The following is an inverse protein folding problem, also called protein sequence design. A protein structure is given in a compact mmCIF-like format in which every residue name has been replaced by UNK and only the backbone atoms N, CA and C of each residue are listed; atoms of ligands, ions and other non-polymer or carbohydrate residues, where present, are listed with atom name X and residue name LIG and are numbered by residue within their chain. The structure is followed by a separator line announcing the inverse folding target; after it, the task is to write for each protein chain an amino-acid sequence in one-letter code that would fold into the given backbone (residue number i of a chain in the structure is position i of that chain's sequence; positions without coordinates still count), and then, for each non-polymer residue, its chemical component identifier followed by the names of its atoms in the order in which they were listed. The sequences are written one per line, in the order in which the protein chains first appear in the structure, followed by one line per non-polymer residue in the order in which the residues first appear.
data_IF_975753826454
#
_entry.id   IF_975753826454
#
_cell.length_a   1.000
_cell.length_b   1.000
_cell.length_c   1.000
_cell.angle_alpha   90.00
_cell.angle_beta   90.00
_cell.angle_gamma   90.00
#
_symmetry.space_group_name_H-M   'P 1'
#
loop_
_entity.id
_entity.type
_entity.pdbx_description
1 polymer ?
#
# COMPACT_ATOMS: atom_id res chain seq x y z
N UNK A 1 7.93 -18.69 1.80
CA UNK A 1 9.38 -17.48 2.24
C UNK A 1 10.49 -18.03 1.33
N UNK A 2 11.37 -17.18 0.67
CA UNK A 2 12.55 -17.04 0.43
C UNK A 2 13.44 -17.87 1.69
N UNK A 3 14.87 -18.71 0.60
CA UNK A 3 15.69 -19.04 1.50
C UNK A 3 16.49 -18.12 2.12
N UNK A 4 16.56 -18.19 3.67
CA UNK A 4 17.03 -17.45 4.54
C UNK A 4 16.03 -16.70 4.81
N UNK A 5 15.07 -16.13 4.23
CA UNK A 5 13.43 -15.38 5.06
C UNK A 5 13.02 -16.27 6.06
N UNK A 6 13.11 -15.27 7.42
CA UNK A 6 12.33 -15.85 8.70
C UNK A 6 11.07 -15.41 8.69
N UNK A 7 10.56 -14.29 8.43
CA UNK A 7 9.61 -13.58 8.76
C UNK A 7 8.65 -13.69 7.12
N UNK A 8 6.97 -13.99 6.94
CA UNK A 8 6.72 -13.83 6.47
C UNK A 8 6.23 -12.11 6.40
N UNK A 9 6.84 -11.57 5.92
CA UNK A 9 6.10 -10.33 5.16
C UNK A 9 5.49 -9.81 3.93
N UNK A 10 4.95 -9.14 4.52
CA UNK A 10 3.47 -8.03 3.61
C UNK A 10 4.02 -7.16 3.35
N UNK A 11 3.51 -7.47 1.47
CA UNK A 11 3.81 -6.23 1.07
C UNK A 11 2.97 -5.26 0.66
N UNK A 12 3.38 -3.55 0.70
CA UNK A 12 2.68 -2.35 1.02
C UNK A 12 2.13 -2.03 -0.47
N UNK A 13 0.94 -2.81 -1.18
CA UNK A 13 0.08 -2.72 -2.07
C UNK A 13 -1.00 -2.10 -1.90
N UNK A 14 -0.87 -0.72 -2.39
CA UNK A 14 -1.43 -0.26 -2.14
C UNK A 14 -1.79 0.93 -1.19
N UNK A 15 -3.47 1.12 -0.08
CA UNK A 15 -3.84 2.00 0.64
C UNK A 15 -3.18 3.33 -0.02
N UNK A 16 -4.30 4.19 0.68
CA UNK A 16 -3.87 5.95 0.41
C UNK A 16 -3.95 6.79 1.65
N UNK A 17 -3.41 8.15 1.46
CA UNK A 17 -3.12 8.94 1.97
C UNK A 17 -4.40 10.17 2.09
N UNK A 18 -4.50 10.99 2.85
CA UNK A 18 -5.30 12.11 3.11
C UNK A 18 -4.03 13.08 3.53
N UNK A 19 -3.53 14.07 2.53
CA UNK A 19 -2.57 15.09 2.44
C UNK A 19 -3.56 16.49 2.70
N UNK A 20 -2.59 17.38 3.61
CA UNK A 20 -3.38 18.90 3.84
C UNK A 20 -2.18 19.55 2.72
N UNK A 21 -2.51 20.08 1.53
CA UNK A 21 -1.64 21.12 0.72
C UNK A 21 -1.07 22.07 1.83
N UNK A 22 -0.17 22.55 1.98
CA UNK A 22 0.77 23.49 2.91
C UNK A 22 0.08 25.03 1.82
N UNK A 23 0.01 25.01 0.67
CA UNK A 23 -0.96 25.95 0.40
C UNK A 23 -2.54 26.24 0.83
N UNK A 24 -3.15 25.72 1.35
CA UNK A 24 -4.76 25.39 2.01
C UNK A 24 -5.27 26.75 2.45
N UNK A 25 -6.30 27.49 1.66
CA UNK A 25 -6.75 29.01 2.51
C UNK A 25 -7.51 28.83 3.68
N UNK A 26 -7.81 27.08 4.53
CA UNK A 26 -8.29 27.03 4.94
C UNK A 26 -7.58 25.60 5.82
N UNK A 27 -6.51 25.80 6.10
CA UNK A 27 -5.34 24.74 6.32
C UNK A 27 -6.23 23.78 8.35
N UNK A 28 -6.80 24.10 8.63
CA UNK A 28 -7.56 24.05 10.22
C UNK A 28 -8.90 23.14 9.56
N UNK A 29 -9.72 23.97 8.90
CA UNK A 29 -10.72 22.73 8.03
C UNK A 29 -10.58 21.41 7.53
N UNK A 30 -9.27 21.97 5.99
CA UNK A 30 -8.57 20.88 5.75
C UNK A 30 -7.80 19.41 6.47
N UNK A 31 -7.40 20.25 7.62
CA UNK A 31 -7.03 18.82 8.69
C UNK A 31 -7.96 17.88 9.31
N UNK A 32 -8.92 18.83 9.62
CA UNK A 32 -10.53 18.12 10.67
C UNK A 32 -11.19 17.04 9.77
N UNK A 33 -11.22 17.65 8.24
CA UNK A 33 -11.89 16.75 7.21
C UNK A 33 -10.44 15.68 6.77
N UNK A 34 -9.56 15.45 6.97
CA UNK A 34 -8.71 14.86 6.33
C UNK A 34 -8.87 13.59 7.52
N UNK A 35 -9.10 14.02 9.25
CA UNK A 35 -9.36 13.71 10.53
C UNK A 35 -10.52 12.72 10.39
N UNK A 36 -11.58 13.61 9.93
CA UNK A 36 -13.13 12.78 9.76
C UNK A 36 -13.57 11.72 8.71
N UNK A 37 -12.18 11.33 7.61
CA UNK A 37 -12.40 10.56 6.73
C UNK A 37 -11.56 9.28 7.46
N UNK A 38 -10.40 9.41 7.65
CA UNK A 38 -9.89 8.51 8.66
C UNK A 38 -10.53 7.62 9.54
N UNK A 39 -11.28 8.50 10.66
CA UNK A 39 -11.65 8.39 11.89
C UNK A 39 -12.96 8.07 12.13
N UNK A 40 -13.65 8.87 11.67
CA UNK A 40 -15.22 9.06 11.82
C UNK A 40 -16.29 8.23 11.20
N UNK A 41 -16.91 7.18 12.06
CA UNK A 41 -17.80 5.89 10.94
C UNK A 41 -18.41 6.48 10.13
N UNK A 42 -19.32 7.82 10.25
CA UNK A 42 -20.03 8.18 8.64
C UNK A 42 -18.97 7.72 7.70
N UNK A 43 -18.08 8.19 7.47
CA UNK A 43 -16.95 7.69 6.38
C UNK A 43 -16.43 6.71 6.42
N UNK A 44 -16.00 6.29 7.41
CA UNK A 44 -15.78 4.71 7.76
C UNK A 44 -16.52 3.62 7.27
N UNK A 45 -17.76 3.33 7.64
CA UNK A 45 -18.93 2.84 7.52
C UNK A 45 -20.17 3.02 6.74
N UNK A 46 -20.80 4.15 7.30
CA UNK A 46 -22.01 4.73 6.42
C UNK A 46 -21.92 5.15 5.24
N UNK A 47 -20.92 5.89 4.67
CA UNK A 47 -21.30 6.58 3.42
C UNK A 47 -21.47 5.48 2.56
N UNK A 48 -22.64 6.33 1.34
CA UNK A 48 -22.63 5.20 -0.12
C UNK A 48 -21.62 5.75 -1.01
N UNK A 49 -21.26 4.43 -1.47
CA UNK A 49 -20.29 4.71 -2.88
C UNK A 49 -21.04 4.28 -3.54
N UNK A 50 -20.48 5.07 -4.96
CA UNK A 50 -21.22 4.88 -6.47
C UNK A 50 -21.73 3.94 -6.85
N UNK A 51 -21.13 3.00 -6.22
CA UNK A 51 -21.02 1.10 -6.36
C UNK A 51 -22.53 0.62 -5.83
N UNK A 52 -22.95 1.09 -4.77
CA UNK A 52 -23.73 0.95 -4.14
C UNK A 52 -23.22 0.23 -2.32
N UNK A 53 -21.92 0.25 -2.74
CA UNK A 53 -21.44 -0.42 -1.33
C UNK A 53 -21.48 0.87 -0.26
N UNK A 54 -21.25 0.63 0.96
CA UNK A 54 -21.20 1.57 1.81
C UNK A 54 -19.52 1.58 2.72
N UNK A 55 -19.15 2.84 2.95
CA UNK A 55 -18.05 2.96 4.06
C UNK A 55 -16.25 2.54 3.20
N UNK A 56 -15.59 2.71 3.97
CA UNK A 56 -14.23 2.40 3.12
C UNK A 56 -14.29 0.98 2.91
N UNK A 57 -13.39 0.49 1.68
CA UNK A 57 -13.56 -0.83 1.72
C UNK A 57 -12.25 -1.57 2.17
N UNK A 58 -11.11 -1.22 2.06
CA UNK A 58 -9.94 -1.12 2.81
C UNK A 58 -9.91 -1.24 4.17
N UNK A 59 -8.29 -2.07 4.94
CA UNK A 59 -8.34 -1.94 6.32
C UNK A 59 -7.60 -0.38 6.71
N UNK A 60 -8.10 0.09 7.58
CA UNK A 60 -8.00 1.49 8.13
C UNK A 60 -6.70 1.68 8.86
N UNK A 61 -6.03 2.33 8.44
CA UNK A 61 -4.76 2.42 9.46
C UNK A 61 -5.28 3.53 10.84
N UNK A 62 -5.78 4.21 10.46
CA UNK A 62 -6.42 5.09 11.92
C UNK A 62 -7.03 3.92 12.78
N UNK A 63 -6.46 3.72 14.38
CA UNK A 63 -7.13 3.21 15.18
C UNK A 63 -8.40 3.44 15.61
N UNK A 64 -8.83 4.20 15.44
CA UNK A 64 -10.90 4.89 15.47
C UNK A 64 -11.43 4.38 14.28
N UNK A 65 -10.77 4.73 13.20
CA UNK A 65 -11.35 3.87 12.04
C UNK A 65 -11.35 2.37 12.01
N UNK A 66 -10.80 1.92 12.44
CA UNK A 66 -10.68 0.71 12.03
C UNK A 66 -11.04 0.14 13.32
N UNK A 67 -11.52 0.05 14.36
CA UNK A 67 -12.57 -0.09 15.10
C UNK A 67 -14.07 -0.02 15.10
N UNK A 68 -14.20 0.82 14.06
CA UNK A 68 -15.22 0.88 13.24
C UNK A 68 -15.41 -0.42 12.34
N UNK A 69 -14.46 0.15 11.51
CA UNK A 69 -14.38 -1.25 10.14
C UNK A 69 -14.52 -2.35 10.61
N UNK A 70 -13.64 -2.55 12.06
CA UNK A 70 -13.56 -4.44 12.36
C UNK A 70 -15.14 -4.78 12.45
N UNK A 71 -16.10 -3.64 13.47
CA UNK A 71 -17.05 -4.58 13.41
C UNK A 71 -18.00 -4.81 12.39
N UNK A 72 -17.77 -4.23 11.12
CA UNK A 72 -18.51 -4.44 10.04
C UNK A 72 -18.18 -5.65 9.04
N UNK A 73 -16.50 -5.88 8.91
CA UNK A 73 -16.16 -6.18 8.25
C UNK A 73 -16.27 -8.05 8.69
N UNK A 74 -16.02 -8.15 9.92
CA UNK A 74 -16.26 -8.93 11.07
C UNK A 74 -17.82 -10.22 10.81
N UNK A 75 -18.45 -8.93 10.50
CA UNK A 75 -19.80 -9.30 9.83
C UNK A 75 -20.30 -9.87 8.35
N UNK A 76 -19.19 -9.68 7.60
CA UNK A 76 -19.65 -9.58 6.52
C UNK A 76 -19.84 -11.25 5.61
N UNK A 77 -20.82 -11.22 5.30
CA UNK A 77 -21.56 -12.77 4.82
C UNK A 77 -20.66 -12.63 3.33
N UNK A 78 -20.46 -12.18 2.62
CA UNK A 78 -19.35 -11.95 1.48
C UNK A 78 -17.90 -13.14 2.08
N UNK A 79 -17.62 -12.78 2.86
CA UNK A 79 -16.66 -14.00 3.17
C UNK A 79 -17.23 -15.03 4.12
N UNK A 80 -16.14 -16.11 3.91
CA UNK A 80 -16.93 -17.71 4.61
C UNK A 80 -16.76 -17.82 6.29
N UNK A 81 -15.33 -16.52 6.84
CA UNK A 81 -15.07 -16.68 7.59
C UNK A 81 -14.51 -14.92 7.86
N UNK A 82 -14.97 -14.76 9.26
CA UNK A 82 -14.00 -13.34 9.47
C UNK A 82 -12.87 -13.34 9.34
N UNK A 83 -12.46 -11.95 7.97
CA UNK A 83 -11.17 -11.76 7.55
C UNK A 83 -10.58 -10.99 8.70
N UNK A 84 -10.65 -10.15 9.56
CA UNK A 84 -10.33 -9.57 10.37
C UNK A 84 -9.14 -9.75 11.07
N UNK A 85 -8.82 -10.77 11.87
CA UNK A 85 -7.80 -11.62 12.01
C UNK A 85 -6.63 -11.58 11.54
N UNK A 86 -6.87 -12.16 10.48
CA UNK A 86 -5.73 -12.38 9.40
C UNK A 86 -5.53 -10.86 8.92
N UNK A 87 -6.27 -10.01 8.41
CA UNK A 87 -5.73 -8.80 8.08
C UNK A 87 -4.73 -7.96 8.99
N UNK A 88 -5.43 -8.08 10.24
CA UNK A 88 -4.66 -7.19 11.66
C UNK A 88 -2.90 -8.37 11.81
N UNK A 89 -2.73 -9.37 11.55
CA UNK A 89 -1.29 -9.82 11.90
C UNK A 89 -0.93 -9.69 10.80
N UNK A 90 -1.34 -9.41 9.86
CA UNK A 90 -0.37 -8.84 8.16
C UNK A 90 0.13 -7.88 7.97
N UNK A 91 -0.87 -6.79 9.03
CA UNK A 91 -0.65 -5.24 9.14
C UNK A 91 0.78 -4.98 9.99
N UNK A 92 1.12 -6.04 10.79
CA UNK A 92 2.24 -5.82 11.64
C UNK A 92 3.33 -6.54 11.22
N UNK A 93 3.48 -6.73 9.48
CA UNK A 93 4.28 -7.44 9.40
C UNK A 93 4.64 -6.50 7.77
N UNK A 94 4.17 -5.74 7.24
CA UNK A 94 4.56 -5.08 6.33
C UNK A 94 6.69 -5.04 6.30
N UNK A 95 6.75 -5.23 5.06
CA UNK A 95 8.38 -5.07 4.56
C UNK A 95 8.76 -4.04 5.03
N UNK A 96 9.78 -3.83 5.85
CA UNK A 96 10.33 -2.42 6.29
C UNK A 96 11.25 -1.77 5.64
N UNK A 97 11.65 -2.78 4.34
CA UNK A 97 12.70 -2.19 3.15
C UNK A 97 12.87 -1.74 2.42
N UNK A 98 11.00 -1.45 1.92
CA UNK A 98 10.59 -0.27 0.48
C UNK A 98 10.70 0.76 1.55
N UNK A 99 11.31 1.73 0.72
CA UNK A 99 11.23 3.29 0.94
C UNK A 99 11.08 3.85 -0.19
N UNK A 100 10.29 5.65 0.17
CA UNK A 100 9.71 5.94 -1.30
C UNK A 100 11.04 6.99 -1.82
N UNK A 101 11.32 6.50 -3.21
CA UNK A 101 12.27 6.89 -3.98
C UNK A 101 12.06 8.25 -4.80
N UNK A 102 12.61 9.06 -5.28
CA UNK A 102 12.32 9.78 -6.53
C UNK A 102 12.14 9.63 -8.00
N UNK A 103 12.60 8.55 -7.87
CA UNK A 103 12.83 7.88 -9.38
C UNK A 103 11.59 6.56 -9.37
N UNK A 104 11.41 6.66 -10.66
CA UNK A 104 9.87 5.54 -11.09
C UNK A 104 10.41 3.98 -11.09
N UNK A 105 10.28 3.39 -10.03
CA UNK A 105 10.01 1.93 -9.69
C UNK A 105 9.04 1.37 -9.86
N UNK A 106 8.13 1.87 -10.24
CA UNK A 106 6.43 1.37 -11.44
C UNK A 106 6.60 0.71 -12.74
N UNK A 107 7.70 1.80 -13.48
CA UNK A 107 7.93 1.49 -15.12
C UNK A 107 9.00 0.79 -14.72
N UNK A 108 9.88 0.33 -13.68
CA UNK A 108 10.65 -0.83 -13.40
C UNK A 108 10.46 -1.68 -13.51
N UNK A 109 9.11 -2.22 -12.63
CA UNK A 109 8.49 -3.23 -12.32
C UNK A 109 7.46 -3.74 -13.49
N UNK A 110 6.68 -2.82 -14.02
CA UNK A 110 6.20 -3.35 -14.65
C UNK A 110 6.28 -3.21 -16.31
N UNK A 111 7.18 -2.48 -16.64
CA UNK A 111 7.58 -2.57 -17.90
C UNK A 111 8.66 -3.04 -17.98
N UNK A 112 9.52 -3.19 -17.12
CA UNK A 112 10.95 -4.02 -17.24
C UNK A 112 10.94 -5.32 -16.81
N UNK A 113 10.66 -5.23 -15.92
CA UNK A 113 10.68 -6.95 -14.67
C UNK A 113 9.36 -7.63 -15.50
N UNK A 114 8.62 -7.35 -15.63
CA UNK A 114 7.30 -7.81 -16.26
C UNK A 114 7.16 -8.79 -17.81
N UNK A 115 8.08 -7.70 -18.42
CA UNK A 115 8.24 -7.99 -19.79
C UNK A 115 9.62 -8.74 -19.48
N UNK A 116 10.69 -8.84 -19.39
CA UNK A 116 11.38 -9.57 -19.08
C UNK A 116 10.88 -10.87 -18.66
N UNK A 117 10.48 -11.45 -17.75
CA UNK A 117 9.72 -12.28 -17.69
C UNK A 117 8.87 -13.11 -18.01
N UNK A 118 7.86 -12.58 -18.75
CA UNK A 118 7.03 -12.81 -19.86
C UNK A 118 8.23 -13.75 -21.08
N UNK A 119 9.01 -12.74 -21.24
CA UNK A 119 9.65 -13.45 -22.91
C UNK A 119 10.78 -14.36 -21.79
N UNK A 120 11.18 -14.40 -21.15
CA UNK A 120 12.54 -15.32 -20.72
C UNK A 120 11.85 -16.35 -19.53
N UNK A 121 10.85 -16.39 -19.12
CA UNK A 121 9.85 -17.00 -18.00
C UNK A 121 11.14 -17.70 -17.17
N UNK A 122 12.26 -16.64 -17.07
CA UNK A 122 12.97 -16.58 -15.93
C UNK A 122 12.96 -15.69 -14.79
N UNK A 123 12.71 -15.72 -13.51
CA UNK A 123 12.58 -14.92 -12.79
C UNK A 123 13.89 -14.25 -12.27
N UNK A 124 15.00 -15.13 -12.04
CA UNK A 124 16.06 -14.28 -11.89
C UNK A 124 16.61 -13.27 -12.82
N UNK A 125 16.58 -13.56 -14.21
CA UNK A 125 16.73 -12.45 -15.22
C UNK A 125 16.01 -11.26 -15.73
N UNK A 126 14.89 -11.58 -15.00
CA UNK A 126 13.97 -10.84 -14.86
C UNK A 126 14.66 -9.64 -13.79
N UNK A 127 14.71 -9.98 -12.52
CA UNK A 127 15.13 -9.46 -11.27
C UNK A 127 16.46 -8.79 -11.76
N UNK A 128 17.43 -9.39 -12.24
CA UNK A 128 19.04 -8.53 -12.75
C UNK A 128 18.33 -7.42 -13.68
N UNK A 129 17.41 -7.60 -14.76
CA UNK A 129 16.91 -6.60 -15.64
C UNK A 129 16.35 -5.43 -14.85
N UNK A 130 15.24 -5.76 -14.06
CA UNK A 130 14.69 -4.41 -13.04
C UNK A 130 15.80 -4.05 -12.17
N UNK A 131 16.78 -4.85 -11.55
CA UNK A 131 17.59 -3.98 -10.63
C UNK A 131 19.17 -2.96 -11.58
N UNK A 132 19.40 -3.40 -12.67
CA UNK A 132 19.71 -3.03 -13.75
C UNK A 132 19.18 -1.42 -14.25
N UNK A 133 18.03 -1.68 -14.42
CA UNK A 133 16.74 -0.13 -14.96
C UNK A 133 16.50 0.93 -13.18
N UNK A 134 16.52 0.26 -12.28
CA UNK A 134 16.47 0.72 -11.15
C UNK A 134 17.38 1.50 -10.52
N UNK A 135 18.85 1.20 -10.57
CA UNK A 135 20.48 1.24 -10.68
C UNK A 135 20.43 2.68 -11.22
N UNK A 136 20.48 2.39 -12.70
CA UNK A 136 20.20 3.95 -13.61
C UNK A 136 19.59 4.68 -13.41
N UNK A 137 18.22 4.46 -13.03
CA UNK A 137 17.24 6.15 -12.85
C UNK A 137 17.89 6.26 -11.38
N UNK A 138 17.91 5.48 -10.32
CA UNK A 138 19.00 5.91 -9.28
C UNK A 138 20.08 7.10 -9.68
N UNK A 139 21.10 6.58 -10.26
CA UNK A 139 22.11 7.13 -10.32
C UNK A 139 21.79 8.72 -11.25
N UNK A 140 21.06 8.40 -12.22
CA UNK A 140 20.91 9.44 -12.93
C UNK A 140 19.30 11.11 -11.97
N UNK A 141 19.66 10.53 -10.80
CA UNK A 141 18.74 11.18 -9.71
C UNK A 141 19.88 11.61 -9.10
N UNK A 142 21.25 10.82 -9.02
CA UNK A 142 22.14 11.35 -8.21
C UNK A 142 22.44 10.56 -7.02
N UNK A 143 21.50 9.60 -7.10
CA UNK A 143 21.86 8.47 -5.70
C UNK A 143 23.43 7.47 -5.44
N UNK A 144 23.37 7.71 -4.58
CA UNK A 144 24.78 6.54 -4.34
C UNK A 144 24.13 5.18 -4.17
N UNK A 145 24.15 4.31 -5.49
CA UNK A 145 24.03 3.12 -5.29
C UNK A 145 24.75 2.02 -4.75
N UNK A 146 24.60 1.07 -3.49
CA UNK A 146 25.49 0.41 -3.49
C UNK A 146 24.68 -0.79 -3.70
N UNK A 147 25.88 -2.16 -4.14
CA UNK A 147 25.52 -3.03 -4.93
C UNK A 147 26.33 -4.20 -3.94
N UNK A 148 25.55 -5.13 -3.18
CA UNK A 148 25.99 -5.87 -2.10
C UNK A 148 26.00 -7.60 -2.64
#
# INVERSE_FOLDING_TARGET
MWAGEKINYSGEWGGGIYTVSPHSKFPKEALAFAIFMVSDKRNVVDVANPDGSKGAPTFPASQKGNAFWKAKVSSDKYYAADPYPAMLEQSKKIFSGEKPVSYDTNSAMEGVFSNELKKSKNAQTALEAFATYATNLAKQLGYKVATS
#
